data_IF_353046691827
#
_entry.id   IF_353046691827
#
_cell.length_a   1.000
_cell.length_b   1.000
_cell.length_c   1.000
_cell.angle_alpha   90.00
_cell.angle_beta   90.00
_cell.angle_gamma   90.00
#
_symmetry.space_group_name_H-M   'P 1'
#
loop_
_entity.id
_entity.type
_entity.pdbx_description
1 polymer ?
#
# COMPACT_ATOMS: atom_id res chain seq x y z
N UNK A 1 3.34 9.96 -21.08
CA UNK A 1 4.05 9.65 -19.37
C UNK A 1 2.56 9.75 -18.16
N UNK A 2 2.43 9.40 -17.24
CA UNK A 2 1.50 9.56 -15.90
C UNK A 2 2.74 11.13 -15.44
N UNK A 3 1.78 11.87 -15.02
CA UNK A 3 2.55 12.99 -14.41
C UNK A 3 3.25 12.84 -13.04
N UNK A 4 3.83 13.17 -12.79
CA UNK A 4 5.31 13.12 -11.43
C UNK A 4 4.45 13.58 -10.60
N UNK A 5 4.64 13.33 -9.34
CA UNK A 5 4.04 13.63 -7.66
C UNK A 5 4.00 15.17 -7.37
N UNK A 6 4.76 15.80 -7.92
CA UNK A 6 5.10 17.16 -7.80
C UNK A 6 4.34 17.97 -8.64
N UNK A 7 4.18 17.87 -9.97
CA UNK A 7 3.20 17.89 -11.03
C UNK A 7 1.41 17.70 -10.49
N UNK A 8 1.43 16.71 -10.10
CA UNK A 8 -0.22 15.97 -9.43
C UNK A 8 -0.41 16.94 -8.46
N UNK A 9 0.26 17.61 -7.54
CA UNK A 9 0.27 17.97 -6.34
C UNK A 9 -0.28 19.50 -6.31
N UNK A 10 0.71 20.02 -7.17
CA UNK A 10 0.33 21.45 -7.69
C UNK A 10 -1.04 22.07 -8.69
N UNK A 11 -1.60 20.53 -9.03
CA UNK A 11 -3.01 20.51 -9.73
C UNK A 11 -3.94 20.52 -8.95
N UNK A 12 -4.26 19.45 -7.97
CA UNK A 12 -5.10 18.38 -7.21
C UNK A 12 -4.97 17.74 -6.06
N UNK A 13 -5.32 17.61 -5.58
CA UNK A 13 -5.17 16.48 -4.24
C UNK A 13 -4.95 15.33 -4.59
N UNK A 14 -4.07 14.54 -4.06
CA UNK A 14 -3.31 13.45 -4.08
C UNK A 14 -3.62 12.23 -3.22
N UNK A 15 -4.28 11.15 -3.15
CA UNK A 15 -4.67 10.44 -2.19
C UNK A 15 -3.70 9.66 -1.69
N UNK A 16 -2.64 9.26 -0.75
CA UNK A 16 -2.08 8.53 -0.20
C UNK A 16 -2.95 6.76 -0.18
N UNK A 17 -2.09 5.98 0.36
CA UNK A 17 -2.67 4.48 0.91
C UNK A 17 -2.96 4.94 2.40
N UNK A 18 -3.33 3.01 2.49
CA UNK A 18 -3.39 3.01 4.20
C UNK A 18 -2.10 2.30 4.96
N UNK A 19 -2.42 2.13 6.29
CA UNK A 19 -1.14 1.29 6.41
C UNK A 19 -1.57 -0.25 6.38
N UNK A 20 -0.15 -0.14 5.39
CA UNK A 20 0.26 -1.88 4.79
C UNK A 20 0.54 -2.61 6.44
N UNK A 21 1.25 -2.53 7.10
CA UNK A 21 1.34 -3.60 8.22
C UNK A 21 0.52 -3.88 9.09
N UNK A 22 -0.45 -2.46 9.06
CA UNK A 22 -1.62 -2.92 10.51
C UNK A 22 -2.94 -3.82 9.36
N UNK A 23 -2.68 -3.80 8.05
CA UNK A 23 -3.82 -4.41 7.37
C UNK A 23 -3.44 -5.62 7.33
N UNK A 24 -2.31 -6.28 7.10
CA UNK A 24 -1.77 -7.03 7.08
C UNK A 24 -1.79 -8.36 8.19
N UNK A 25 -1.95 -7.19 9.67
CA UNK A 25 -1.41 -8.04 10.85
C UNK A 25 -3.15 -8.55 11.59
N UNK A 26 -3.94 -7.90 10.68
CA UNK A 26 -5.69 -8.02 10.82
C UNK A 26 -5.65 -9.79 9.95
N UNK A 27 -5.00 -9.35 9.03
CA UNK A 27 -5.37 -10.45 7.81
C UNK A 27 -4.69 -11.51 8.36
N UNK A 28 -3.45 -11.92 9.52
CA UNK A 28 -2.84 -13.10 10.13
C UNK A 28 -1.67 -13.16 9.25
N UNK A 29 -1.33 -12.19 8.74
CA UNK A 29 -0.05 -11.98 7.75
C UNK A 29 1.43 -11.70 8.32
N UNK A 30 1.08 -10.91 8.89
CA UNK A 30 2.30 -10.10 9.84
C UNK A 30 1.56 -10.04 11.40
N UNK A 31 3.07 -10.87 12.43
CA UNK A 31 2.56 -10.62 13.82
C UNK A 31 3.46 -8.95 14.36
N UNK A 32 2.29 -8.56 14.47
CA UNK A 32 2.71 -7.30 15.95
C UNK A 32 3.70 -7.60 16.65
N UNK A 33 4.90 -6.35 16.22
CA UNK A 33 6.19 -6.50 16.96
C UNK A 33 7.53 -6.44 15.91
N UNK A 34 7.27 -7.32 15.18
CA UNK A 34 8.43 -7.63 14.15
C UNK A 34 8.44 -6.00 12.82
N UNK A 35 7.35 -5.88 12.46
CA UNK A 35 6.75 -5.57 11.40
C UNK A 35 7.98 -5.38 10.06
N UNK A 36 8.34 -6.66 9.82
CA UNK A 36 9.51 -6.76 9.41
C UNK A 36 9.02 -7.31 7.78
N UNK A 37 9.52 -7.39 6.64
CA UNK A 37 9.17 -7.37 5.34
C UNK A 37 8.96 -9.09 4.98
N UNK A 38 9.43 -9.62 5.80
CA UNK A 38 9.38 -11.35 5.19
C UNK A 38 8.10 -11.40 4.64
N UNK A 39 7.06 -11.00 4.86
CA UNK A 39 6.07 -11.47 3.83
C UNK A 39 6.12 -10.95 2.88
N UNK A 40 6.57 -9.81 2.32
CA UNK A 40 7.07 -9.82 0.85
C UNK A 40 7.76 -10.56 0.20
N UNK A 41 8.82 -11.61 0.83
CA UNK A 41 8.93 -12.78 0.09
C UNK A 41 8.56 -13.92 0.24
N UNK A 42 7.99 -14.39 1.11
CA UNK A 42 6.99 -15.74 1.80
C UNK A 42 5.85 -15.76 1.15
N UNK A 43 5.19 -14.52 1.08
CA UNK A 43 3.52 -14.32 1.04
C UNK A 43 3.21 -12.72 0.45
N UNK A 44 3.92 -12.78 -1.07
CA UNK A 44 3.91 -11.90 -2.17
C UNK A 44 2.50 -11.51 -3.10
N UNK A 45 1.80 -12.69 -2.89
CA UNK A 45 0.37 -12.14 -3.34
C UNK A 45 -0.44 -11.78 -2.09
N UNK A 46 -0.75 -11.70 -1.16
CA UNK A 46 -1.31 -10.87 0.32
C UNK A 46 -0.73 -9.57 -0.11
N UNK A 47 0.62 -9.17 -0.08
CA UNK A 47 0.95 -7.72 -0.48
C UNK A 47 -0.07 -6.86 -2.07
N UNK A 48 0.21 -8.02 -2.58
CA UNK A 48 -0.58 -7.77 -4.47
C UNK A 48 -1.92 -7.07 -4.24
N UNK A 49 -2.42 -8.16 -3.52
CA UNK A 49 -3.83 -8.44 -3.33
C UNK A 49 -4.31 -7.04 -2.74
N UNK A 50 -3.93 -6.56 -1.09
CA UNK A 50 -3.67 -5.34 -0.94
C UNK A 50 -3.31 -4.15 -1.41
N UNK A 51 -2.42 -4.12 -2.31
CA UNK A 51 -2.36 -3.01 -3.16
C UNK A 51 -3.18 -3.08 -4.31
N UNK A 52 -3.83 -3.96 -4.47
CA UNK A 52 -4.96 -3.84 -5.36
C UNK A 52 -5.88 -2.96 -5.08
N UNK A 53 -6.67 -3.58 -3.31
CA UNK A 53 -7.58 -3.02 -2.61
C UNK A 53 -7.91 -1.38 -2.70
N UNK A 54 -6.48 -1.21 -2.45
CA UNK A 54 -6.01 0.51 -2.54
C UNK A 54 -6.05 1.05 -3.34
N UNK A 55 -5.75 0.98 -4.54
CA UNK A 55 -5.84 1.34 -5.94
C UNK A 55 -7.31 1.49 -6.07
N UNK A 56 -8.15 0.52 -5.96
CA UNK A 56 -9.36 0.38 -6.32
C UNK A 56 -10.12 1.60 -5.52
N UNK A 57 -9.71 1.57 -3.97
CA UNK A 57 -10.43 2.27 -3.19
C UNK A 57 -9.83 3.83 -3.36
N UNK A 58 -9.24 4.05 -4.29
CA UNK A 58 -8.96 5.62 -4.78
C UNK A 58 -7.68 6.09 -4.63
N UNK A 59 -6.71 5.52 -4.37
CA UNK A 59 -5.42 5.45 -3.81
C UNK A 59 -4.47 6.16 -4.73
N UNK A 60 -3.74 7.28 -4.99
CA UNK A 60 -2.96 8.02 -6.13
C UNK A 60 -1.53 7.52 -5.90
N UNK A 61 -1.31 6.91 -4.96
CA UNK A 61 0.28 6.64 -4.94
C UNK A 61 0.06 5.42 -3.84
N UNK A 62 0.11 4.17 -4.01
CA UNK A 62 0.51 3.59 -3.09
C UNK A 62 1.82 2.17 -3.27
N UNK A 63 2.32 1.83 -1.80
CA UNK A 63 3.51 1.92 -1.52
C UNK A 63 4.09 -0.04 -1.50
#
# INVERSE_FOLDING_TARGET
>A
MAKGILEQLSERVVLGDGGYVVELEQRGWVTAGAFTPEVALEHPGAIRELYSEMVNAGADVSR
#
